data_IF_878168246360
#
_entry.id   IF_878168246360
#
_cell.length_a   1.000
_cell.length_b   1.000
_cell.length_c   1.000
_cell.angle_alpha   90.00
_cell.angle_beta   90.00
_cell.angle_gamma   90.00
#
_symmetry.space_group_name_H-M   'P 1'
#
loop_
_entity.id
_entity.type
_entity.pdbx_description
1 polymer ?
#
# COMPACT_ATOMS: atom_id res chain seq x y z
N UNK A 1 47.48 35.18 -25.33
CA UNK A 1 46.69 34.52 -25.64
C UNK A 1 46.44 33.12 -25.04
N UNK A 2 47.64 32.41 -24.54
CA UNK A 2 47.18 31.07 -24.02
C UNK A 2 46.46 31.29 -22.65
N UNK A 3 46.69 32.11 -21.57
CA UNK A 3 45.38 32.39 -20.14
C UNK A 3 44.14 32.22 -20.54
N UNK A 4 43.62 33.23 -22.01
CA UNK A 4 42.52 33.53 -22.12
C UNK A 4 41.54 32.22 -22.75
N UNK A 5 42.32 31.21 -22.93
CA UNK A 5 41.48 30.13 -23.72
C UNK A 5 41.60 29.04 -22.27
N UNK A 6 42.03 28.92 -21.77
CA UNK A 6 41.56 28.63 -19.88
C UNK A 6 40.47 29.02 -19.33
N UNK A 7 40.23 30.02 -19.20
CA UNK A 7 39.21 30.72 -18.98
C UNK A 7 37.62 30.65 -19.54
N UNK A 8 37.56 30.02 -20.77
CA UNK A 8 36.76 29.81 -21.67
C UNK A 8 36.42 28.84 -21.49
N UNK A 9 37.42 27.68 -20.97
CA UNK A 9 37.00 26.01 -21.08
C UNK A 9 36.58 25.92 -19.29
N UNK A 10 36.76 26.99 -18.80
CA UNK A 10 35.84 26.44 -17.12
C UNK A 10 34.44 26.94 -17.23
N UNK A 11 34.54 28.05 -17.71
CA UNK A 11 33.04 28.76 -18.11
C UNK A 11 32.21 27.33 -18.70
N UNK A 12 32.83 27.16 -19.72
CA UNK A 12 31.89 25.89 -20.78
C UNK A 12 31.62 24.36 -19.75
N UNK A 13 32.73 24.33 -18.74
CA UNK A 13 32.25 23.21 -17.81
C UNK A 13 31.07 23.70 -16.78
N UNK A 14 31.16 24.60 -16.26
CA UNK A 14 29.80 24.90 -15.55
C UNK A 14 28.57 25.10 -16.15
N UNK A 15 28.37 25.47 -17.46
CA UNK A 15 27.38 25.35 -18.08
C UNK A 15 26.94 23.69 -18.69
N UNK A 16 27.39 22.75 -18.12
CA UNK A 16 27.25 21.10 -18.39
C UNK A 16 26.77 21.00 -16.94
N UNK A 17 26.63 21.40 -15.88
CA UNK A 17 26.06 21.29 -14.65
C UNK A 17 24.53 21.53 -14.91
N UNK A 18 23.46 20.29 -16.17
CA UNK A 18 22.49 20.61 -16.00
C UNK A 18 21.79 20.89 -14.56
N UNK A 19 20.90 21.57 -14.18
CA UNK A 19 20.19 20.84 -13.25
C UNK A 19 19.00 19.66 -13.16
N UNK A 20 20.04 18.95 -12.61
CA UNK A 20 18.89 17.62 -12.18
C UNK A 20 17.38 17.90 -12.20
N UNK A 21 16.55 17.66 -13.22
CA UNK A 21 15.18 17.67 -13.01
C UNK A 21 14.66 17.94 -11.36
N UNK A 22 13.78 18.34 -11.14
CA UNK A 22 13.35 18.49 -9.94
C UNK A 22 12.07 17.61 -9.95
N UNK A 23 11.88 16.44 -9.65
CA UNK A 23 11.37 15.71 -9.66
C UNK A 23 10.27 15.85 -8.15
N UNK A 24 9.14 16.37 -8.83
CA UNK A 24 7.76 16.49 -7.70
C UNK A 24 7.40 14.97 -7.38
N UNK A 25 7.28 14.69 -6.77
CA UNK A 25 7.08 13.66 -6.19
C UNK A 25 5.08 13.68 -5.61
N UNK A 26 4.01 13.60 -5.88
CA UNK A 26 3.02 13.77 -5.67
C UNK A 26 2.69 12.60 -4.01
N UNK A 27 3.32 11.70 -4.21
CA UNK A 27 2.81 10.93 -3.11
C UNK A 27 4.32 10.71 -2.32
N UNK A 28 4.15 10.44 -1.07
CA UNK A 28 5.28 9.90 0.46
C UNK A 28 4.96 9.21 0.75
N UNK A 29 5.76 7.94 0.60
CA UNK A 29 5.69 6.62 1.69
C UNK A 29 5.37 6.60 3.08
N UNK A 30 4.77 5.89 3.02
CA UNK A 30 4.41 5.72 4.48
C UNK A 30 4.86 3.76 5.26
N UNK A 31 6.08 4.52 5.94
CA UNK A 31 6.42 3.01 6.12
C UNK A 31 6.22 2.48 7.84
N UNK A 32 6.19 1.36 7.76
CA UNK A 32 5.97 0.53 9.02
C UNK A 32 7.45 -0.58 9.38
N UNK A 33 6.84 -0.90 10.58
CA UNK A 33 8.19 -1.64 11.23
C UNK A 33 7.21 -3.32 10.79
N UNK A 34 8.45 -3.94 10.71
CA UNK A 34 7.80 -5.66 10.00
C UNK A 34 6.91 -6.20 11.32
N UNK A 35 7.76 -5.94 12.82
CA UNK A 35 6.57 -6.46 14.11
C UNK A 35 5.43 -5.63 14.36
N UNK A 36 5.14 -4.36 13.69
CA UNK A 36 3.74 -3.94 13.82
C UNK A 36 3.23 -4.45 12.68
N UNK A 37 3.69 -4.54 11.50
CA UNK A 37 3.11 -5.12 10.27
C UNK A 37 2.18 -6.47 10.65
N UNK A 38 2.81 -7.35 11.41
CA UNK A 38 2.72 -8.80 11.00
C UNK A 38 1.48 -8.67 12.33
N UNK A 39 1.22 -7.63 13.57
CA UNK A 39 -0.04 -7.60 14.23
C UNK A 39 -0.93 -7.10 13.87
N UNK A 40 -0.64 -6.42 12.99
CA UNK A 40 -1.62 -5.17 12.86
C UNK A 40 -2.93 -6.01 12.05
N UNK A 41 -3.25 -6.89 11.66
CA UNK A 41 -3.75 -7.54 10.85
C UNK A 41 -5.04 -7.77 11.75
N UNK A 42 -6.25 -7.26 11.71
CA UNK A 42 -7.84 -7.55 12.54
C UNK A 42 -8.71 -7.18 11.96
N UNK A 43 -9.52 -7.60 12.78
CA UNK A 43 -11.01 -7.20 12.86
C UNK A 43 -11.53 -5.69 13.65
N UNK A 44 -12.44 -5.04 13.14
CA UNK A 44 -12.53 -3.62 13.49
C UNK A 44 -14.02 -3.28 12.74
N UNK A 45 -14.80 -2.27 13.82
CA UNK A 45 -16.15 -2.03 13.66
C UNK A 45 -16.18 -1.48 12.23
N UNK A 46 -17.73 -1.29 11.63
CA UNK A 46 -17.50 -0.51 9.95
C UNK A 46 -17.35 0.72 10.16
N UNK A 47 -16.73 1.07 9.18
CA UNK A 47 -16.47 2.88 9.29
C UNK A 47 -16.39 3.21 7.48
N UNK A 48 -16.82 4.13 7.85
CA UNK A 48 -17.25 4.85 5.91
C UNK A 48 -15.86 4.77 5.37
N UNK A 49 -16.60 4.15 4.08
CA UNK A 49 -15.73 3.96 2.34
C UNK A 49 -15.34 5.30 2.29
N UNK A 50 -13.99 5.56 2.01
CA UNK A 50 -13.28 6.89 1.53
C UNK A 50 -12.25 6.56 0.53
N UNK A 51 -11.72 5.98 0.65
CA UNK A 51 -11.08 5.82 -1.08
C UNK A 51 -10.93 4.10 -1.37
N UNK A 52 -12.22 4.08 -2.07
CA UNK A 52 -12.56 1.97 -2.22
C UNK A 52 -11.74 1.94 -3.75
N UNK A 53 -11.54 0.99 -3.45
CA UNK A 53 -10.41 0.30 -4.78
C UNK A 53 -11.07 -0.79 -5.19
N UNK A 54 -11.00 -2.00 -5.76
CA UNK A 54 -11.24 -3.12 -5.71
C UNK A 54 -13.10 -3.54 -5.07
N UNK A 55 -13.59 -4.12 -5.98
CA UNK A 55 -14.52 -5.15 -5.56
C UNK A 55 -14.69 -6.44 -5.74
N UNK A 56 -15.24 -7.46 -4.75
CA UNK A 56 -15.01 -8.70 -4.29
C UNK A 56 -15.79 -9.02 -3.88
N UNK A 57 -16.73 -10.83 -4.45
CA UNK A 57 -17.89 -11.07 -3.93
C UNK A 57 -17.97 -12.40 -3.40
N UNK A 58 -18.15 -12.84 -2.85
CA UNK A 58 -18.00 -14.12 -2.21
C UNK A 58 -19.38 -14.22 -0.99
N UNK A 59 -20.48 -15.58 -2.34
CA UNK A 59 -21.85 -15.66 -0.83
C UNK A 59 -23.07 -14.61 -1.28
N UNK A 60 -23.13 -14.13 -0.18
CA UNK A 60 -23.67 -12.82 0.58
C UNK A 60 -23.35 -11.90 0.24
N UNK A 61 -21.38 -12.06 0.47
CA UNK A 61 -20.99 -10.59 0.90
C UNK A 61 -20.10 -9.72 0.13
N UNK A 62 -20.21 -8.71 0.30
CA UNK A 62 -19.17 -7.75 -1.14
C UNK A 62 -17.98 -7.30 0.39
N UNK A 63 -17.35 -7.37 -0.43
CA UNK A 63 -15.55 -6.93 0.30
C UNK A 63 -15.32 -5.74 -0.91
N UNK A 64 -15.43 -4.72 -0.42
CA UNK A 64 -14.80 -3.84 -0.91
C UNK A 64 -13.01 -3.06 -0.38
N UNK A 65 -12.50 -3.17 -1.47
CA UNK A 65 -11.07 -2.61 -0.89
C UNK A 65 -11.28 -1.33 -0.23
N UNK A 66 -10.64 -0.69 0.83
CA UNK A 66 -10.03 0.43 0.90
C UNK A 66 -8.35 0.74 0.38
N UNK A 67 -8.14 1.60 -0.19
CA UNK A 67 -6.95 1.27 -0.58
C UNK A 67 -5.62 1.56 0.69
N UNK A 68 -5.12 0.51 -0.01
CA UNK A 68 -3.88 0.48 1.53
C UNK A 68 -4.19 0.38 3.02
N UNK A 69 -5.59 -0.51 3.12
CA UNK A 69 -5.81 0.15 4.44
C UNK A 69 -6.53 -1.31 4.71
N UNK A 70 -7.36 -2.12 4.27
CA UNK A 70 -8.04 -3.26 4.04
C UNK A 70 -9.51 -3.21 3.32
N UNK A 71 -10.42 -4.06 3.98
CA UNK A 71 -11.18 -4.52 2.90
C UNK A 71 -12.33 -4.25 4.03
N UNK A 72 -13.55 -3.31 3.83
CA UNK A 72 -14.91 -3.21 4.02
C UNK A 72 -15.71 -4.42 3.84
N UNK A 73 -16.38 -4.93 4.83
CA UNK A 73 -17.65 -6.28 4.66
C UNK A 73 -18.88 -5.87 4.73
N UNK A 74 -19.15 -6.16 3.48
CA UNK A 74 -20.82 -5.68 3.81
C UNK A 74 -21.68 -7.53 3.30
N UNK A 75 -22.60 -7.56 4.26
CA UNK A 75 -23.72 -8.56 4.57
C UNK A 75 -24.63 -7.84 3.42
N UNK A 76 -24.61 -8.36 2.01
CA UNK A 76 -25.82 -8.21 0.75
C UNK A 76 -26.65 -9.80 0.97
N UNK A 77 -27.28 -9.93 2.25
CA UNK A 77 -28.42 -10.96 2.20
C UNK A 77 -29.43 -9.93 1.89
N UNK A 78 -29.30 -8.71 1.85
CA UNK A 78 -31.16 -8.03 1.22
C UNK A 78 -29.95 -7.53 0.36
N UNK A 79 -30.64 -7.26 -1.41
CA UNK A 79 -29.52 -6.60 -1.79
C UNK A 79 -30.58 -5.21 -1.75
N UNK A 80 -31.67 -4.58 -1.53
CA UNK A 80 -32.50 -3.54 -1.63
C UNK A 80 -31.80 -2.63 -0.39
N UNK A 81 -30.61 -2.88 0.26
CA UNK A 81 -30.68 -2.87 1.97
C UNK A 81 -29.80 -3.37 2.60
N UNK A 82 -28.19 -2.90 1.60
CA UNK A 82 -26.58 -4.14 2.15
C UNK A 82 -26.68 -3.31 3.57
N UNK A 83 -25.92 -4.03 4.73
CA UNK A 83 -25.50 -4.01 5.73
C UNK A 83 -23.92 -3.47 6.11
N UNK A 84 -23.07 -2.58 6.39
CA UNK A 84 -21.89 -2.85 6.28
C UNK A 84 -21.43 -3.25 7.85
N UNK A 85 -20.99 -4.64 7.96
CA UNK A 85 -20.99 -5.85 8.88
C UNK A 85 -19.53 -4.86 9.77
N UNK A 86 -18.11 -4.67 9.29
CA UNK A 86 -17.04 -4.64 9.45
C UNK A 86 -16.20 -4.17 8.67
N UNK A 87 -14.66 -4.22 9.31
CA UNK A 87 -13.85 -3.31 8.32
C UNK A 87 -12.92 -4.47 8.54
N UNK A 88 -11.92 -5.28 8.02
CA UNK A 88 -10.98 -5.91 8.24
C UNK A 88 -9.71 -5.40 7.82
N UNK A 89 -9.16 -4.89 8.98
CA UNK A 89 -7.80 -3.90 8.58
C UNK A 89 -6.46 -4.84 8.46
N UNK A 90 -5.81 -4.49 7.55
CA UNK A 90 -4.72 -5.00 6.67
C UNK A 90 -3.97 -3.77 6.13
N UNK A 91 -2.59 -3.53 6.97
CA UNK A 91 -1.72 -2.59 5.76
C UNK A 91 -1.23 -3.06 5.03
N UNK A 92 -1.46 -1.84 4.09
CA UNK A 92 -0.69 -2.15 2.61
C UNK A 92 -1.35 -3.41 1.83
N UNK A 93 -2.76 -3.54 2.05
CA UNK A 93 -3.55 -4.28 1.25
C UNK A 93 -4.15 -4.01 0.21
N UNK A 94 -3.90 -4.56 -0.97
CA UNK A 94 -4.49 -3.94 -2.41
C UNK A 94 -5.58 -4.99 -2.86
N UNK A 95 -4.94 -5.99 -2.88
CA UNK A 95 -5.97 -7.67 -3.40
C UNK A 95 -6.09 -8.70 -2.03
N UNK A 96 -7.56 -9.20 -1.98
CA UNK A 96 -7.74 -10.49 -1.96
C UNK A 96 -8.32 -11.72 -2.54
N UNK A 97 -8.15 -12.62 -2.33
CA UNK A 97 -8.61 -13.83 -3.09
C UNK A 97 -8.99 -14.84 -1.80
N UNK A 98 -10.79 -15.22 -1.74
CA UNK A 98 -11.31 -15.99 -0.99
C UNK A 98 -11.50 -17.47 -1.22
N UNK A 99 -11.29 -18.45 -0.55
CA UNK A 99 -11.42 -19.75 -1.05
C UNK A 99 -11.84 -20.52 0.82
N UNK A 100 -13.30 -21.11 0.83
CA UNK A 100 -14.06 -21.54 1.49
C UNK A 100 -13.58 -20.39 2.78
N UNK A 101 -13.13 -20.60 3.80
CA UNK A 101 -13.20 -19.55 4.65
C UNK A 101 -11.47 -19.26 5.15
N UNK A 102 -11.10 -18.63 4.30
CA UNK A 102 -9.88 -18.71 4.01
C UNK A 102 -9.65 -17.20 3.51
N UNK A 103 -9.31 -16.06 4.05
CA UNK A 103 -9.25 -15.21 2.84
C UNK A 103 -7.60 -14.98 2.58
N UNK A 104 -7.23 -15.02 1.68
CA UNK A 104 -5.53 -14.50 1.17
C UNK A 104 -5.36 -13.35 0.77
N UNK A 105 -4.56 -12.46 1.67
CA UNK A 105 -4.55 -10.94 1.34
C UNK A 105 -3.06 -10.41 0.76
N UNK A 106 -2.97 -9.30 0.67
CA UNK A 106 -1.85 -8.37 0.48
C UNK A 106 -1.93 -8.21 1.78
N UNK A 107 -0.66 -7.91 2.57
CA UNK A 107 -0.05 -6.89 3.85
C UNK A 107 1.28 -6.50 3.08
N UNK A 108 1.41 -5.49 2.44
CA UNK A 108 2.35 -4.46 1.98
C UNK A 108 3.18 -5.80 0.70
N UNK A 109 4.40 -6.44 1.50
CA UNK A 109 5.35 -7.21 0.93
C UNK A 109 5.21 -8.78 1.21
N UNK A 110 4.10 -9.16 2.23
CA UNK A 110 3.46 -10.18 2.06
C UNK A 110 2.13 -10.80 1.83
N UNK A 111 2.46 -12.10 1.49
CA UNK A 111 1.08 -12.75 1.56
C UNK A 111 0.68 -13.73 2.85
N UNK A 112 -0.53 -12.73 3.13
CA UNK A 112 -1.00 -13.44 4.54
C UNK A 112 -2.40 -14.45 4.52
N UNK A 113 -2.25 -15.58 4.87
CA UNK A 113 -3.84 -16.58 4.86
C UNK A 113 -4.50 -16.11 6.58
N UNK A 114 -5.87 -15.30 6.13
CA UNK A 114 -6.87 -15.68 7.42
C UNK A 114 -7.77 -16.87 7.32
N UNK A 115 -8.23 -17.10 7.98
CA UNK A 115 -9.22 -18.07 8.50
C UNK A 115 -10.38 -16.90 9.27
N UNK A 116 -11.70 -17.43 8.40
CA UNK A 116 -12.80 -16.27 9.24
C UNK A 116 -13.92 -16.85 9.62
N UNK A 117 -14.73 -17.15 10.47
CA UNK A 117 -16.21 -17.76 10.45
C UNK A 117 -16.94 -17.48 9.14
N UNK A 118 -18.04 -17.72 9.24
CA UNK A 118 -19.22 -18.16 8.15
C UNK A 118 -19.59 -16.98 7.83
N UNK A 119 -19.80 -16.20 8.95
CA UNK A 119 -20.44 -14.60 9.31
C UNK A 119 -19.06 -13.51 8.92
N UNK A 120 -18.20 -14.00 9.17
CA UNK A 120 -16.86 -12.88 9.05
C UNK A 120 -16.72 -12.20 10.50
N UNK A 121 -17.47 -12.57 11.58
CA UNK A 121 -17.65 -12.07 12.84
C UNK A 121 -15.99 -11.87 13.42
N UNK A 122 -15.62 -13.19 13.12
CA UNK A 122 -14.25 -13.46 13.80
C UNK A 122 -13.49 -13.30 12.57
N UNK A 123 -12.05 -13.69 12.67
CA UNK A 123 -10.69 -13.97 12.07
C UNK A 123 -9.84 -14.28 12.90
N UNK A 124 -8.77 -15.04 12.12
CA UNK A 124 -7.46 -15.88 12.71
C UNK A 124 -6.49 -15.32 11.89
N UNK A 125 -5.35 -15.00 11.91
CA UNK A 125 -4.28 -15.29 10.92
C UNK A 125 -3.47 -16.41 10.95
N UNK A 126 -3.28 -17.47 10.11
CA UNK A 126 -3.29 -18.82 10.55
C UNK A 126 -1.64 -18.81 9.48
N UNK A 127 -1.32 -18.10 8.17
CA UNK A 127 -0.37 -18.45 8.08
C UNK A 127 0.45 -16.94 7.34
N UNK A 128 1.61 -16.86 6.97
CA UNK A 128 2.26 -15.92 6.24
C UNK A 128 3.61 -16.14 5.77
N UNK A 129 3.57 -15.63 4.13
CA UNK A 129 4.77 -15.58 3.39
C UNK A 129 5.43 -14.73 2.96
N UNK A 130 6.20 -14.37 3.85
CA UNK A 130 7.34 -13.37 3.78
C UNK A 130 7.96 -12.71 2.52
N UNK A 131 7.82 -11.69 2.11
CA UNK A 131 8.16 -10.92 0.89
C UNK A 131 7.98 -11.55 -0.18
N UNK A 132 6.79 -12.23 -0.39
CA UNK A 132 6.20 -13.25 -1.25
C UNK A 132 5.77 -11.87 -2.79
N UNK A 133 6.00 -10.21 -2.86
CA UNK A 133 5.67 -9.57 -3.52
C UNK A 133 6.74 -8.84 -3.67
N UNK A 134 6.55 -7.81 -4.52
CA UNK A 134 7.50 -6.25 -4.76
C UNK A 134 6.76 -5.59 -3.83
N UNK A 135 7.57 -4.76 -3.26
CA UNK A 135 6.61 -3.63 -2.11
C UNK A 135 6.29 -2.32 -3.30
N UNK A 136 4.94 -2.11 -2.76
CA UNK A 136 3.47 -1.49 -3.68
C UNK A 136 4.22 0.11 -4.14
N UNK A 137 3.63 0.17 -5.69
CA UNK A 137 4.23 1.66 -6.31
C UNK A 137 3.42 2.32 -5.96
N UNK A 138 3.85 4.00 -6.16
CA UNK A 138 3.26 5.07 -5.78
C UNK A 138 1.82 4.99 -6.93
N UNK A 139 0.77 6.23 -6.12
CA UNK A 139 -0.42 6.12 -7.14
C UNK A 139 0.02 6.82 -8.53
N UNK A 140 1.16 7.48 -8.67
CA UNK A 140 1.36 7.98 -9.79
C UNK A 140 2.21 7.26 -10.92
N UNK A 141 2.56 6.08 -10.08
CA UNK A 141 3.21 5.05 -11.01
C UNK A 141 4.49 4.86 -11.47
N UNK A 142 4.97 5.81 -10.47
CA UNK A 142 6.71 6.20 -10.22
C UNK A 142 7.12 4.62 -9.30
N UNK A 143 8.18 4.27 -9.63
CA UNK A 143 9.10 3.60 -9.15
C UNK A 143 9.29 4.00 -7.61
N UNK A 144 9.64 3.31 -6.61
CA UNK A 144 9.93 4.19 -5.23
C UNK A 144 11.68 4.95 -5.51
N UNK A 145 11.66 5.88 -6.12
CA UNK A 145 12.73 7.20 -6.20
C UNK A 145 13.69 6.37 -5.06
N UNK A 146 15.18 6.37 -5.63
CA UNK A 146 15.95 6.21 -4.81
C UNK A 146 16.55 7.51 -3.67
N UNK A 147 15.95 8.71 -4.01
CA UNK A 147 15.96 9.57 -2.85
C UNK A 147 15.23 9.51 -1.71
N UNK A 148 14.02 8.57 -1.59
CA UNK A 148 13.30 7.94 -0.24
C UNK A 148 14.03 7.32 0.46
N UNK A 149 14.81 6.78 -0.39
CA UNK A 149 15.85 5.37 0.71
C UNK A 149 16.50 6.12 1.77
N UNK A 150 17.02 7.11 1.45
CA UNK A 150 17.48 7.94 2.95
C UNK A 150 16.67 8.41 3.51
N UNK A 151 15.72 8.58 3.70
CA UNK A 151 14.77 8.50 4.65
C UNK A 151 13.67 7.10 5.40
N UNK A 152 13.96 5.98 4.09
CA UNK A 152 13.64 5.26 5.11
C UNK A 152 14.18 3.90 6.27
N UNK A 153 13.04 4.21 7.46
CA UNK A 153 14.11 3.23 8.40
C UNK A 153 14.57 2.08 8.51
N UNK A 154 15.61 1.99 9.11
CA UNK A 154 15.98 0.52 9.14
C UNK A 154 14.93 -0.20 9.21
N UNK A 155 14.61 -1.54 8.09
CA UNK A 155 13.70 -2.53 7.97
C UNK A 155 12.46 -2.07 7.94
N UNK A 156 12.20 -0.45 7.65
CA UNK A 156 10.85 0.14 7.12
C UNK A 156 9.89 -0.48 6.04
N UNK A 157 9.07 -1.20 5.89
CA UNK A 157 8.42 -1.54 5.34
C UNK A 157 6.94 -0.67 4.34
N UNK A 158 7.10 -0.26 2.99
CA UNK A 158 5.92 0.79 2.48
C UNK A 158 4.68 0.04 2.79
N UNK A 159 3.82 0.75 3.67
CA UNK A 159 2.33 -0.18 3.70
C UNK A 159 1.36 0.97 2.95
N UNK A 160 1.72 2.21 2.73
CA UNK A 160 1.00 3.23 2.19
C UNK A 160 1.45 3.77 1.64
N UNK A 161 1.09 5.59 0.88
CA UNK A 161 1.12 6.45 -0.19
C UNK A 161 0.89 7.51 0.22
N UNK A 162 1.00 8.70 1.02
CA UNK A 162 0.29 9.85 1.08
C UNK A 162 0.31 10.85 0.18
N UNK A 163 -0.54 11.27 -0.69
CA UNK A 163 -0.59 12.86 -1.24
C UNK A 163 -0.22 13.82 -0.71
N UNK A 164 0.81 14.48 -1.41
CA UNK A 164 1.74 15.21 -0.40
C UNK A 164 1.78 16.65 -1.08
N UNK A 165 0.40 17.57 -0.87
CA UNK A 165 -0.22 18.76 -0.63
C UNK A 165 -1.75 19.04 -0.18
#
# INVERSE_FOLDING_TARGET
MKKFTFLLLLLSTMVLMGSDPVYYYEYKPVFMKRSELERAVRLEAASPIKNPGKIYIKDQYIFINEKYKGFHIIDNSNPSAPVQKAFLHIDGCLDIAIKGNYIYADNAIDLVAISANNDYSTISVTGRVRNSFAEPSSPDGYWYARQFERYRPKDGIIVNWEYNY
#
